data_IF_106845692050
#
_entry.id   IF_106845692050
#
_cell.length_a   1.000
_cell.length_b   1.000
_cell.length_c   1.000
_cell.angle_alpha   90.00
_cell.angle_beta   90.00
_cell.angle_gamma   90.00
#
_symmetry.space_group_name_H-M   'P 1'
#
loop_
_entity.id
_entity.type
_entity.pdbx_description
1 polymer ?
#
# COMPACT_ATOMS: atom_id res chain seq x y z
N UNK A 1 31.06 4.08 -34.27
CA UNK A 1 31.51 2.45 -35.71
C UNK A 1 30.07 1.55 -34.88
N UNK A 2 29.43 0.90 -36.08
CA UNK A 2 29.06 -0.29 -36.15
C UNK A 2 27.44 -0.39 -35.14
N UNK A 3 26.42 -0.96 -35.29
CA UNK A 3 25.67 -1.64 -36.29
C UNK A 3 25.60 -3.42 -35.69
N UNK A 4 24.79 -3.56 -35.32
CA UNK A 4 23.80 -4.64 -35.40
C UNK A 4 24.58 -6.22 -35.07
N UNK A 5 23.47 -7.25 -34.69
CA UNK A 5 23.60 -8.27 -33.98
C UNK A 5 24.14 -9.65 -34.60
N UNK A 6 24.21 -10.71 -34.08
CA UNK A 6 24.53 -11.70 -34.06
C UNK A 6 23.52 -13.15 -34.10
N UNK A 7 22.62 -13.21 -35.19
CA UNK A 7 21.61 -14.48 -34.86
C UNK A 7 22.59 -15.95 -34.63
N UNK A 8 22.24 -16.84 -33.86
CA UNK A 8 22.50 -18.32 -34.44
C UNK A 8 21.38 -19.11 -34.22
N UNK A 9 20.62 -19.53 -34.98
CA UNK A 9 19.86 -20.62 -35.10
C UNK A 9 20.32 -22.07 -34.72
N UNK A 10 20.14 -22.90 -34.22
CA UNK A 10 20.06 -24.14 -34.52
C UNK A 10 18.89 -25.50 -34.20
N UNK A 11 18.65 -25.76 -34.94
CA UNK A 11 17.69 -27.11 -34.80
C UNK A 11 18.10 -28.70 -35.10
N UNK A 12 17.73 -29.48 -34.83
CA UNK A 12 17.84 -30.89 -34.56
C UNK A 12 16.47 -31.75 -33.73
N UNK A 13 15.71 -32.09 -34.62
CA UNK A 13 15.15 -33.36 -35.84
C UNK A 13 14.33 -34.51 -34.88
N UNK A 14 12.94 -34.95 -34.76
CA UNK A 14 12.65 -36.54 -35.01
C UNK A 14 12.86 -37.22 -33.91
N UNK A 15 11.88 -37.99 -33.77
CA UNK A 15 11.17 -39.43 -33.41
C UNK A 15 9.97 -39.74 -33.36
N UNK A 16 9.30 -40.20 -34.42
CA UNK A 16 7.86 -41.03 -34.30
C UNK A 16 8.43 -42.33 -33.79
N UNK A 17 7.55 -42.66 -32.86
CA UNK A 17 7.20 -44.23 -32.89
C UNK A 17 5.63 -44.78 -32.64
N UNK A 18 4.69 -45.06 -33.14
CA UNK A 18 3.74 -45.67 -32.86
C UNK A 18 3.66 -46.87 -32.18
N UNK A 19 2.78 -47.23 -31.71
CA UNK A 19 2.07 -48.82 -31.42
C UNK A 19 0.32 -48.82 -30.83
N UNK A 20 -1.24 -49.01 -31.68
CA UNK A 20 -1.96 -49.13 -30.78
C UNK A 20 -2.60 -50.37 -29.80
N UNK A 21 -3.46 -49.92 -29.30
CA UNK A 21 -4.25 -51.12 -29.32
C UNK A 21 -5.47 -51.03 -28.41
N UNK A 22 -6.59 -51.00 -29.09
CA UNK A 22 -8.27 -50.59 -28.64
C UNK A 22 -8.55 -51.49 -27.32
N UNK A 23 -9.30 -50.59 -26.54
CA UNK A 23 -10.48 -51.25 -26.09
C UNK A 23 -11.69 -50.22 -24.95
N UNK A 24 -12.79 -50.26 -25.74
CA UNK A 24 -14.27 -49.74 -26.01
C UNK A 24 -14.18 -48.90 -24.12
N UNK A 25 -14.81 -47.41 -24.35
CA UNK A 25 -16.07 -47.10 -22.90
C UNK A 25 -16.65 -46.36 -22.95
N UNK A 26 -17.11 -45.57 -23.50
CA UNK A 26 -18.34 -44.51 -22.91
C UNK A 26 -17.99 -43.25 -22.84
N UNK A 27 -18.59 -42.33 -23.43
CA UNK A 27 -19.05 -41.23 -22.49
C UNK A 27 -18.87 -39.74 -23.50
N UNK A 28 -19.07 -38.57 -24.08
CA UNK A 28 -19.11 -37.43 -24.46
C UNK A 28 -18.51 -36.44 -23.69
N UNK A 29 -17.58 -35.55 -24.16
CA UNK A 29 -17.44 -33.97 -24.22
C UNK A 29 -16.12 -33.33 -24.13
N UNK A 30 -16.49 -32.19 -25.02
CA UNK A 30 -15.52 -31.61 -25.01
C UNK A 30 -14.74 -30.98 -23.94
N UNK A 31 -13.63 -29.91 -24.80
CA UNK A 31 -12.13 -30.39 -23.94
C UNK A 31 -11.96 -29.05 -22.70
N UNK A 32 -11.03 -29.72 -21.82
CA UNK A 32 -10.46 -28.63 -20.99
C UNK A 32 -8.66 -28.37 -20.57
N UNK A 33 -8.32 -27.39 -21.09
CA UNK A 33 -6.55 -26.80 -21.27
C UNK A 33 -6.85 -26.77 -19.79
N UNK A 34 -5.56 -27.56 -19.20
CA UNK A 34 -5.17 -27.46 -17.94
C UNK A 34 -4.33 -25.74 -17.80
N UNK A 35 -5.01 -24.94 -17.39
CA UNK A 35 -4.88 -23.45 -17.11
C UNK A 35 -4.14 -23.59 -15.11
N UNK A 36 -2.98 -24.23 -14.65
CA UNK A 36 -2.96 -24.03 -13.18
C UNK A 36 -3.69 -22.82 -12.56
N UNK A 37 -4.45 -23.32 -12.04
CA UNK A 37 -5.02 -22.03 -11.21
C UNK A 37 -4.57 -21.20 -10.64
N UNK A 38 -4.52 -20.03 -10.96
CA UNK A 38 -4.48 -18.91 -9.52
C UNK A 38 -4.96 -19.71 -8.17
N UNK A 39 -4.10 -19.74 -7.08
CA UNK A 39 -4.68 -20.01 -6.05
C UNK A 39 -5.38 -18.55 -5.66
N UNK A 40 -6.03 -18.33 -5.11
CA UNK A 40 -6.78 -17.01 -4.63
C UNK A 40 -5.36 -16.72 -3.48
N UNK A 41 -4.55 -15.66 -3.42
CA UNK A 41 -4.11 -15.10 -2.21
C UNK A 41 -5.62 -14.12 -1.85
N UNK A 42 -6.34 -14.73 -1.03
CA UNK A 42 -7.22 -14.29 -0.23
C UNK A 42 -7.06 -14.60 1.12
N UNK A 43 -5.83 -14.55 1.73
CA UNK A 43 -5.30 -14.21 2.97
C UNK A 43 -5.67 -12.90 3.13
N UNK A 44 -7.18 -13.37 4.01
CA UNK A 44 -7.81 -12.12 4.90
C UNK A 44 -6.80 -11.54 5.69
N UNK A 45 -6.81 -10.14 5.59
CA UNK A 45 -6.04 -9.45 6.65
C UNK A 45 -6.53 -9.31 8.02
N UNK A 46 -5.53 -9.68 9.18
CA UNK A 46 -6.15 -9.52 10.94
C UNK A 46 -7.10 -8.36 10.87
N UNK A 47 -8.06 -9.17 11.46
CA UNK A 47 -8.90 -7.94 12.20
C UNK A 47 -8.18 -6.89 12.48
N UNK A 48 -8.94 -6.11 12.65
CA UNK A 48 -8.40 -4.27 12.71
C UNK A 48 -8.36 -4.49 15.04
N UNK A 49 -7.37 -4.31 15.51
CA UNK A 49 -6.93 -4.07 16.63
C UNK A 49 -8.20 -3.66 17.41
N UNK A 50 -8.60 -4.20 18.46
CA UNK A 50 -10.11 -3.61 19.31
C UNK A 50 -9.09 -2.54 20.32
N UNK A 51 -10.06 -1.46 20.08
CA UNK A 51 -9.32 0.30 20.46
C UNK A 51 -10.03 -0.34 22.59
N UNK A 52 -9.07 0.80 23.04
CA UNK A 52 -8.97 0.87 24.19
C UNK A 52 -9.95 2.01 24.48
N UNK A 53 -11.24 2.36 24.12
CA UNK A 53 -12.16 3.39 24.35
C UNK A 53 -11.68 4.02 23.26
N UNK A 54 -11.77 5.25 23.68
CA UNK A 54 -11.19 6.48 22.10
C UNK A 54 -9.82 6.08 21.66
N UNK A 55 -9.26 5.48 22.33
CA UNK A 55 -7.49 5.09 22.34
C UNK A 55 -6.89 4.31 21.70
N UNK A 56 -6.28 3.66 20.79
CA UNK A 56 -6.02 2.77 20.23
C UNK A 56 -4.86 2.51 20.96
N UNK A 57 -3.82 1.10 21.58
CA UNK A 57 -3.20 0.49 21.63
C UNK A 57 -2.14 0.43 20.86
N UNK A 58 -0.62 1.77 20.60
CA UNK A 58 -0.13 2.10 19.90
C UNK A 58 0.74 0.70 19.10
N UNK A 59 1.26 -0.33 20.10
CA UNK A 59 2.29 -1.31 19.51
C UNK A 59 1.32 -1.89 18.85
N UNK A 60 0.14 -2.32 18.93
CA UNK A 60 -0.85 -2.93 17.28
C UNK A 60 -0.71 -3.06 16.24
N UNK A 61 -0.17 -1.62 16.30
CA UNK A 61 0.34 -0.39 14.76
C UNK A 61 1.65 -0.64 14.95
N UNK A 62 2.22 -1.13 15.65
CA UNK A 62 3.46 -1.15 15.26
C UNK A 62 4.50 -1.94 14.22
N UNK A 63 5.02 -1.44 13.20
CA UNK A 63 5.67 -1.97 12.03
C UNK A 63 7.17 -2.02 11.92
N UNK A 64 7.56 -3.31 12.05
CA UNK A 64 9.27 -3.26 11.62
C UNK A 64 9.57 -3.42 10.15
N UNK A 65 9.94 -2.67 9.47
CA UNK A 65 10.57 -2.64 8.19
C UNK A 65 11.69 -2.57 8.34
N UNK A 66 12.21 -3.22 7.38
CA UNK A 66 14.04 -3.08 7.37
C UNK A 66 14.85 -2.15 6.75
N UNK A 67 15.39 -1.17 7.92
CA UNK A 67 16.01 -0.31 7.34
C UNK A 67 14.73 1.08 7.69
N UNK A 68 14.21 1.05 8.59
CA UNK A 68 12.92 1.80 9.05
C UNK A 68 13.23 1.73 10.62
N UNK A 69 13.56 2.89 11.11
CA UNK A 69 13.48 3.46 12.88
C UNK A 69 12.20 3.35 13.21
N UNK A 70 11.77 3.20 14.56
CA UNK A 70 10.64 2.79 15.25
C UNK A 70 9.05 3.37 15.03
N UNK A 71 8.62 2.60 13.76
CA UNK A 71 7.42 3.58 13.12
C UNK A 71 6.14 2.82 13.83
N UNK A 72 5.07 2.88 13.68
CA UNK A 72 3.67 2.91 13.93
C UNK A 72 2.89 3.09 12.44
N UNK A 73 2.22 2.29 11.70
CA UNK A 73 1.96 2.12 10.57
C UNK A 73 0.26 1.87 10.70
N UNK A 74 -1.07 2.90 9.38
CA UNK A 74 -2.22 2.66 10.07
C UNK A 74 -2.97 2.53 8.51
N UNK A 75 -4.06 2.67 8.52
CA UNK A 75 -4.77 2.56 6.99
C UNK A 75 -6.45 3.15 7.59
N UNK A 76 -7.12 3.66 7.02
CA UNK A 76 -8.21 3.98 7.14
C UNK A 76 -8.82 2.45 6.41
N UNK A 77 -10.69 2.20 6.65
CA UNK A 77 -11.28 1.06 6.22
C UNK A 77 -10.89 0.65 4.99
N UNK A 78 -11.10 1.92 3.77
CA UNK A 78 -10.63 1.51 2.77
C UNK A 78 -9.16 1.68 2.37
N UNK A 79 -8.70 1.64 3.17
CA UNK A 79 -7.08 1.92 2.68
C UNK A 79 -6.74 3.04 1.65
N UNK A 80 -7.47 3.95 1.61
CA UNK A 80 -6.96 5.32 1.00
C UNK A 80 -6.55 6.18 0.90
N UNK A 81 -6.22 6.36 2.56
CA UNK A 81 -4.89 6.73 3.40
C UNK A 81 -4.06 5.33 4.13
N UNK A 82 -2.85 5.51 3.65
CA UNK A 82 -2.06 4.84 4.18
C UNK A 82 -1.04 5.62 5.04
N UNK A 83 -0.40 5.23 6.16
CA UNK A 83 0.16 6.39 7.25
C UNK A 83 1.27 5.89 7.57
N UNK A 84 2.05 7.08 8.02
CA UNK A 84 3.30 6.08 9.12
C UNK A 84 3.66 6.84 10.18
N UNK A 85 3.48 7.12 11.52
CA UNK A 85 3.86 7.96 12.40
C UNK A 85 5.19 7.52 13.24
N UNK A 86 6.71 8.17 12.18
CA UNK A 86 7.86 7.97 12.57
C UNK A 86 8.62 8.79 14.02
N UNK A 87 9.67 8.24 13.95
CA UNK A 87 10.34 9.35 15.22
C UNK A 87 10.73 10.51 14.81
N UNK A 88 10.54 11.34 13.43
CA UNK A 88 11.20 12.51 13.32
C UNK A 88 9.63 13.09 12.62
N UNK A 89 9.28 12.19 12.00
CA UNK A 89 7.60 12.88 11.04
C UNK A 89 6.55 11.81 11.01
N UNK A 90 5.30 12.22 10.74
CA UNK A 90 4.37 11.40 10.42
C UNK A 90 3.75 12.18 8.83
N UNK A 91 3.33 11.09 8.30
CA UNK A 91 2.97 11.15 6.81
C UNK A 91 2.12 10.16 6.52
N UNK A 92 1.12 10.43 5.30
CA UNK A 92 0.35 9.37 5.20
C UNK A 92 0.63 9.93 3.39
N UNK A 93 0.32 8.42 2.59
CA UNK A 93 0.13 8.31 1.02
C UNK A 93 -1.37 8.31 1.06
N UNK A 94 -1.87 8.82 0.36
CA UNK A 94 -3.24 8.41 -0.31
C UNK A 94 -3.86 8.87 -1.99
N UNK A 95 -4.77 7.77 -2.56
CA UNK A 95 -5.13 8.17 -3.70
C UNK A 95 -6.76 8.45 -3.69
N UNK A 96 -6.75 9.82 -2.53
CA UNK A 96 -8.20 10.23 -1.99
C UNK A 96 -8.06 11.21 -1.82
N UNK A 97 -7.05 11.83 -1.92
CA UNK A 97 -6.76 13.45 -1.64
C UNK A 97 -7.25 14.34 -2.44
N UNK A 98 -8.01 15.62 -1.89
CA UNK A 98 -8.73 16.69 -2.48
C UNK A 98 -8.64 16.41 -4.30
N UNK A 99 -9.35 17.26 -4.84
CA UNK A 99 -9.03 17.35 -6.04
C UNK A 99 -8.02 18.79 -5.92
N UNK A 100 -8.02 19.63 -5.39
CA UNK A 100 -7.86 21.03 -5.54
C UNK A 100 -5.92 20.77 -4.87
N UNK A 101 -5.86 19.69 -4.47
CA UNK A 101 -4.19 19.53 -4.37
C UNK A 101 -3.10 20.37 -5.38
N UNK A 102 -2.21 20.61 -4.64
CA UNK A 102 -0.86 21.34 -5.69
C UNK A 102 -0.82 19.91 -7.05
N UNK A 103 0.38 20.98 -7.68
CA UNK A 103 0.71 19.77 -8.80
C UNK A 103 2.36 20.31 -8.37
N UNK A 104 3.18 18.84 -7.77
CA UNK A 104 4.27 18.77 -7.28
C UNK A 104 5.64 18.37 -8.32
N UNK A 105 6.83 18.58 -8.35
CA UNK A 105 7.19 17.88 -8.97
C UNK A 105 8.14 16.83 -7.97
N UNK A 106 7.97 15.19 -8.30
CA UNK A 106 8.03 14.11 -7.99
C UNK A 106 9.85 13.94 -7.77
N UNK A 107 10.14 12.58 -7.23
CA UNK A 107 11.83 12.43 -7.18
C UNK A 107 12.76 12.63 -8.48
N UNK A 108 11.80 12.13 -9.53
CA UNK A 108 12.12 12.06 -11.22
C UNK A 108 12.07 13.72 -11.83
N UNK A 109 11.71 14.69 -10.63
CA UNK A 109 11.09 15.93 -11.75
C UNK A 109 9.71 15.99 -12.40
N UNK A 110 9.23 15.22 -12.25
CA UNK A 110 8.42 15.02 -13.09
C UNK A 110 7.15 16.06 -12.40
N UNK A 111 6.45 16.53 -12.93
CA UNK A 111 5.04 17.00 -12.42
C UNK A 111 3.96 15.69 -12.64
N UNK A 112 3.14 15.68 -11.07
CA UNK A 112 2.40 15.04 -10.61
C UNK A 112 1.18 15.79 -9.40
N UNK A 113 0.28 15.57 -9.36
CA UNK A 113 -1.04 16.13 -8.41
C UNK A 113 -0.20 15.31 -7.12
N UNK A 114 -0.25 16.20 -6.41
CA UNK A 114 0.26 15.33 -5.01
C UNK A 114 -0.33 14.23 -4.34
N UNK A 115 0.43 13.19 -3.70
CA UNK A 115 -0.69 11.95 -3.34
C UNK A 115 -0.05 11.58 -1.97
N UNK A 116 0.73 12.26 -1.39
CA UNK A 116 1.07 12.54 0.35
C UNK A 116 0.79 13.78 0.75
N UNK A 117 0.40 13.95 1.94
CA UNK A 117 0.75 14.97 2.79
C UNK A 117 1.65 14.24 4.24
N UNK A 118 2.62 15.13 4.43
CA UNK A 118 3.58 14.60 5.62
C UNK A 118 3.69 16.03 6.54
N UNK A 119 4.78 15.79 7.31
CA UNK A 119 5.25 16.88 8.38
C UNK A 119 6.28 15.91 9.25
N UNK A 120 7.88 16.97 8.93
CA UNK A 120 9.00 16.51 9.39
C UNK A 120 8.35 17.41 10.96
N UNK A 121 8.47 16.88 12.22
CA UNK A 121 8.30 17.21 13.66
C UNK A 121 9.51 18.61 13.89
N UNK A 122 8.46 19.84 14.24
CA UNK A 122 8.99 21.14 14.08
C UNK A 122 8.64 21.84 12.92
N UNK A 123 7.95 21.47 11.84
CA UNK A 123 7.98 22.14 10.54
C UNK A 123 6.74 21.99 10.23
N UNK A 124 5.46 23.10 9.57
CA UNK A 124 4.55 23.12 8.94
C UNK A 124 4.28 21.56 8.24
N UNK A 125 3.35 21.34 7.97
CA UNK A 125 2.38 20.34 7.16
C UNK A 125 2.55 20.54 5.42
N UNK A 126 2.98 19.79 4.95
CA UNK A 126 2.90 20.09 3.25
C UNK A 126 2.44 18.60 2.85
N UNK A 127 2.07 19.27 1.27
CA UNK A 127 1.64 18.44 0.62
C UNK A 127 3.34 17.73 -0.34
N UNK A 128 2.97 16.48 -0.44
CA UNK A 128 3.82 15.88 -1.42
C UNK A 128 3.15 15.12 -2.94
N UNK A 129 4.52 15.10 -3.67
CA UNK A 129 4.32 14.13 -4.90
C UNK A 129 5.35 13.18 -5.33
N UNK A 130 4.78 11.89 -4.13
CA UNK A 130 6.18 10.67 -4.27
C UNK A 130 5.77 9.80 -5.27
N UNK A 131 7.00 9.33 -5.80
CA UNK A 131 6.81 8.56 -7.45
C UNK A 131 6.47 6.77 -6.26
N UNK A 132 7.46 6.66 -5.29
CA UNK A 132 6.64 5.22 -4.46
C UNK A 132 6.23 5.60 -3.16
N UNK A 133 5.22 4.85 -2.73
CA UNK A 133 4.56 5.30 -1.67
C UNK A 133 5.81 5.54 -0.03
N UNK A 134 5.57 6.30 0.29
CA UNK A 134 7.06 6.84 1.07
C UNK A 134 6.49 6.44 2.53
N UNK A 135 4.81 6.22 2.61
CA UNK A 135 4.44 6.34 4.30
C UNK A 135 3.01 5.06 4.33
N UNK A 136 3.68 4.11 3.20
CA UNK A 136 2.86 2.77 3.08
C UNK A 136 3.85 1.80 3.75
N UNK A 137 3.28 0.76 4.65
CA UNK A 137 3.58 -0.71 5.30
C UNK A 137 3.97 -1.76 3.89
N UNK A 138 4.78 -2.08 3.78
CA UNK A 138 4.53 -3.10 3.05
C UNK A 138 4.29 -4.12 3.86
N UNK A 139 3.16 -4.89 2.88
CA UNK A 139 2.78 -6.16 3.62
C UNK A 139 3.54 -7.29 4.16
N UNK A 140 3.05 -7.87 5.53
CA UNK A 140 3.87 -8.97 5.95
C UNK A 140 2.56 -9.69 6.69
N UNK A 141 3.21 -11.19 7.04
CA UNK A 141 2.56 -11.77 7.49
C UNK A 141 1.58 -11.40 8.24
N UNK A 142 1.89 -10.42 9.21
CA UNK A 142 1.45 -9.40 10.61
C UNK A 142 0.61 -8.35 10.18
N UNK A 143 0.80 -7.65 9.17
CA UNK A 143 0.45 -6.61 8.70
C UNK A 143 -0.29 -6.64 7.22
N UNK A 144 -1.27 -6.24 6.94
CA UNK A 144 -1.79 -5.52 5.27
C UNK A 144 -0.80 -4.38 4.95
N UNK A 145 -0.70 -4.57 3.35
CA UNK A 145 -0.18 -3.36 2.64
C UNK A 145 -1.39 -1.86 3.49
N UNK A 146 -0.53 -0.77 4.18
CA UNK A 146 -0.73 0.54 4.42
C UNK A 146 -1.15 0.22 5.81
N UNK A 147 -0.49 -1.09 6.66
CA UNK A 147 -0.57 -1.50 7.95
C UNK A 147 -2.21 -1.75 8.19
N UNK A 148 -2.34 -1.81 9.62
CA UNK A 148 -3.38 -1.83 10.29
C UNK A 148 -4.76 -0.62 10.25
N UNK A 149 -5.54 -1.43 10.29
CA UNK A 149 -6.91 -0.17 9.77
C UNK A 149 -7.18 0.03 11.29
N UNK A 150 -7.20 1.63 11.57
CA UNK A 150 -7.25 2.46 12.31
C UNK A 150 -8.88 2.62 12.44
N UNK A 151 -9.77 2.27 13.46
CA UNK A 151 -11.32 2.73 13.35
C UNK A 151 -11.84 4.03 13.24
N UNK A 152 -12.49 4.40 12.48
CA UNK A 152 -12.74 6.10 12.57
C UNK A 152 -13.22 6.49 13.91
N UNK A 153 -13.12 8.07 14.25
CA UNK A 153 -13.22 8.06 15.60
C UNK A 153 -12.11 7.55 16.75
N UNK A 154 -11.20 6.82 16.63
CA UNK A 154 -10.18 6.52 17.14
C UNK A 154 -8.79 7.16 17.31
N UNK A 155 -8.04 7.63 18.15
CA UNK A 155 -6.91 7.95 18.70
C UNK A 155 -5.57 6.96 18.26
N UNK A 156 -4.82 7.13 17.37
CA UNK A 156 -2.97 6.41 17.85
C UNK A 156 -2.17 7.36 18.03
N UNK A 157 -1.75 7.65 19.35
CA UNK A 157 -0.67 8.05 19.86
C UNK A 157 0.28 7.42 19.84
N UNK A 158 1.61 8.02 19.18
CA UNK A 158 3.05 7.70 19.26
C UNK A 158 4.05 8.75 18.60
N UNK A 159 5.10 9.07 19.78
CA UNK A 159 6.00 10.20 19.53
C UNK A 159 5.49 11.16 19.46
N UNK A 160 4.53 11.69 20.62
CA UNK A 160 4.05 12.91 20.93
C UNK A 160 3.36 13.20 19.17
N UNK A 161 2.84 12.24 18.86
CA UNK A 161 1.82 12.25 17.43
C UNK A 161 0.67 11.89 17.86
N UNK A 162 -0.55 12.63 17.41
CA UNK A 162 -1.62 11.78 17.62
C UNK A 162 -2.46 11.66 16.11
N UNK A 163 -2.70 11.06 15.69
CA UNK A 163 -3.47 10.68 14.14
C UNK A 163 -5.11 9.88 14.37
N UNK A 164 -5.89 10.37 14.12
CA UNK A 164 -7.35 10.04 13.65
C UNK A 164 -7.50 9.42 12.93
N UNK A 165 -8.80 8.03 12.28
CA UNK A 165 -9.56 8.74 10.90
C UNK A 165 -10.69 8.84 11.36
N UNK A 166 -10.83 10.26 9.99
CA UNK A 166 -12.33 11.08 10.33
C UNK A 166 -13.48 10.23 10.21
N UNK A 167 -14.41 11.09 10.45
CA UNK A 167 -15.67 10.31 10.41
C UNK A 167 -16.50 9.79 8.51
N UNK A 168 -15.57 11.25 7.88
CA UNK A 168 -15.75 11.47 6.41
C UNK A 168 -14.70 10.19 5.41
N UNK A 169 -13.61 9.44 6.52
CA UNK A 169 -12.75 8.33 5.75
C UNK A 169 -11.42 9.12 5.56
N UNK A 170 -11.58 10.60 6.09
CA UNK A 170 -9.98 11.02 6.04
C UNK A 170 -9.15 10.62 6.78
N UNK A 171 -8.30 11.53 7.67
CA UNK A 171 -6.73 11.27 8.32
C UNK A 171 -6.65 12.64 9.03
N UNK A 172 -6.24 13.14 10.69
CA UNK A 172 -6.33 13.78 10.97
C UNK A 172 -4.66 13.76 12.08
N UNK A 173 -3.69 14.54 11.97
CA UNK A 173 -2.47 14.08 12.92
C UNK A 173 -1.83 15.32 13.30
N UNK A 174 -1.71 15.23 14.39
CA UNK A 174 -1.07 16.73 14.77
C UNK A 174 -0.07 16.55 16.07
N UNK A 175 0.95 17.33 16.01
CA UNK A 175 1.83 17.11 16.82
C UNK A 175 2.28 18.23 17.32
N UNK A 176 1.97 19.02 18.45
CA UNK A 176 2.35 20.28 19.33
C UNK A 176 1.97 21.15 18.15
N UNK A 177 2.30 21.97 17.67
CA UNK A 177 1.31 23.47 17.17
C UNK A 177 1.41 22.56 15.71
N UNK A 178 2.04 21.95 15.01
CA UNK A 178 1.58 21.46 13.92
C UNK A 178 1.12 20.57 13.58
N UNK A 179 0.28 20.08 12.57
CA UNK A 179 -0.80 18.90 11.67
C UNK A 179 -0.80 19.17 10.64
N UNK A 180 -1.95 18.32 10.47
CA UNK A 180 -3.02 18.36 8.82
C UNK A 180 -3.89 17.12 9.47
N UNK A 181 -5.40 18.13 8.63
CA UNK A 181 -6.78 17.08 8.48
C UNK A 181 -6.68 17.38 6.89
N UNK A 182 -6.93 16.10 5.99
CA UNK A 182 -6.68 15.43 4.84
C UNK A 182 -8.06 14.79 4.49
N UNK A 183 -8.90 15.02 4.06
CA UNK A 183 -10.18 14.24 3.67
C UNK A 183 -10.47 14.40 1.95
N UNK A 184 -11.42 13.42 1.58
CA UNK A 184 -11.74 13.31 0.12
C UNK A 184 -12.03 14.74 -0.47
N UNK A 185 -12.56 15.61 0.33
CA UNK A 185 -13.18 17.11 -0.10
C UNK A 185 -12.45 18.17 0.37
N UNK A 186 -11.70 18.08 1.09
CA UNK A 186 -10.45 19.06 1.31
C UNK A 186 -9.40 18.68 2.66
N UNK A 187 -8.22 19.65 2.68
CA UNK A 187 -7.20 19.86 3.00
C UNK A 187 -7.39 20.62 4.28
N UNK A 188 -6.47 20.71 4.90
CA UNK A 188 -6.07 21.93 6.45
C UNK A 188 -5.03 21.37 6.56
N UNK A 189 -3.99 21.99 6.19
CA UNK A 189 -2.58 22.39 6.94
C UNK A 189 -2.27 23.73 8.03
N UNK A 190 -2.08 22.72 9.19
CA UNK A 190 -1.67 24.03 10.21
C UNK A 190 -0.55 23.50 10.79
#
# INVERSE_FOLDING_TARGET
MKLTPHRALLAVTSACLALALASCGGGDEQPSNPNPAKKPLATSAPPAPEPNGDEADPEAYRGTVAGTENAYYFSNADRSYSCTIGETFVGCNSKNLPDDVPELKNTYGQKEKANSVAMDYGKAAKFQATSNPTYTYLATEHAPEGGQELPAGVKLTAHDTTCTVTDDGGVSCTHKDHGFTVTPKKADLH
#
